data_IF_716124500748
#
_entry.id   IF_716124500748
#
_cell.length_a   1.000
_cell.length_b   1.000
_cell.length_c   1.000
_cell.angle_alpha   90.00
_cell.angle_beta   90.00
_cell.angle_gamma   90.00
#
_symmetry.space_group_name_H-M   'P 1'
#
loop_
_entity.id
_entity.type
_entity.pdbx_description
1 polymer ?
#
# COMPACT_ATOMS: atom_id res chain seq x y z
N UNK A 1 -24.53 14.60 16.15
CA UNK A 1 -22.82 14.88 16.10
C UNK A 1 -22.50 14.48 14.96
N UNK A 2 -21.20 14.66 13.99
CA UNK A 2 -20.19 14.43 12.87
C UNK A 2 -18.90 13.98 13.60
N UNK A 3 -18.38 13.25 13.10
CA UNK A 3 -17.46 12.16 13.25
C UNK A 3 -16.09 12.55 11.75
N UNK A 4 -15.29 13.08 11.58
CA UNK A 4 -14.79 13.23 10.43
C UNK A 4 -13.63 12.22 10.69
N UNK A 5 -13.34 10.85 9.85
CA UNK A 5 -11.93 10.49 10.21
C UNK A 5 -11.52 10.74 9.37
N UNK A 6 -10.22 10.84 9.75
CA UNK A 6 -8.71 11.66 8.91
C UNK A 6 -7.92 10.35 8.43
N UNK A 7 -7.78 9.81 7.45
CA UNK A 7 -6.98 8.35 7.28
C UNK A 7 -5.82 8.76 7.11
N UNK A 8 -5.07 10.17 6.66
CA UNK A 8 -3.91 10.68 6.08
C UNK A 8 -2.64 11.11 7.88
N UNK A 9 -1.66 11.21 7.03
CA UNK A 9 -0.80 11.28 8.22
C UNK A 9 -0.15 12.96 7.89
N UNK A 10 -0.62 13.76 6.91
CA UNK A 10 -0.48 14.61 6.57
C UNK A 10 -1.47 15.76 6.41
N UNK A 11 -1.52 17.03 7.62
CA UNK A 11 -3.17 17.85 7.59
C UNK A 11 -3.43 18.13 6.18
N UNK A 12 -3.80 18.28 5.85
CA UNK A 12 -5.09 19.18 4.71
C UNK A 12 -6.23 19.86 5.05
N UNK A 13 -6.29 21.06 4.57
CA UNK A 13 -7.50 21.80 4.73
C UNK A 13 -9.18 21.41 4.27
N UNK A 14 -9.12 20.64 3.34
CA UNK A 14 -10.15 19.87 2.66
C UNK A 14 -10.55 18.94 4.07
N UNK A 15 -10.04 18.33 4.87
CA UNK A 15 -10.43 17.57 5.50
C UNK A 15 -10.89 17.99 6.92
N UNK A 16 -10.76 18.99 6.96
CA UNK A 16 -11.65 20.42 7.95
C UNK A 16 -12.75 20.22 7.90
N UNK A 17 -14.31 19.59 8.34
CA UNK A 17 -15.41 19.98 8.64
C UNK A 17 -16.21 20.83 9.88
N UNK A 18 -16.17 21.79 9.37
CA UNK A 18 -17.20 22.44 10.79
C UNK A 18 -18.30 21.76 11.74
N UNK A 19 -18.08 22.22 13.10
CA UNK A 19 -19.18 21.14 13.81
C UNK A 19 -18.84 19.95 13.87
N UNK A 20 -17.11 19.00 13.61
CA UNK A 20 -17.10 17.84 13.61
C UNK A 20 -16.29 17.59 14.58
N UNK A 21 -16.41 16.43 15.63
CA UNK A 21 -14.74 15.66 16.18
C UNK A 21 -14.20 14.85 15.08
N UNK A 22 -12.62 15.81 14.81
CA UNK A 22 -12.04 15.08 13.67
C UNK A 22 -11.28 13.95 14.54
N UNK A 23 -10.73 13.11 14.11
CA UNK A 23 -9.80 11.31 14.46
C UNK A 23 -9.35 11.62 13.90
N UNK A 24 -7.83 11.46 14.38
CA UNK A 24 -6.78 11.73 13.85
C UNK A 24 -5.90 10.68 14.01
N UNK A 25 -4.70 9.72 13.06
CA UNK A 25 -3.70 9.10 13.50
C UNK A 25 -2.56 8.88 14.13
N UNK A 26 -2.44 10.28 13.72
CA UNK A 26 -0.83 10.68 14.23
C UNK A 26 -0.57 12.28 15.10
N UNK A 27 -0.02 12.10 16.02
CA UNK A 27 0.76 13.50 16.61
C UNK A 27 0.77 15.04 15.36
N UNK A 28 1.73 14.37 14.41
CA UNK A 28 1.98 15.22 13.39
C UNK A 28 0.55 16.03 12.46
N UNK A 29 -0.50 14.94 12.61
CA UNK A 29 -2.04 15.50 12.29
C UNK A 29 -2.64 16.67 13.36
N UNK A 30 -2.24 16.34 14.44
CA UNK A 30 -2.97 16.89 15.81
C UNK A 30 -2.56 18.09 15.74
N UNK A 31 -0.99 18.10 15.95
CA UNK A 31 -0.43 19.48 15.80
C UNK A 31 -0.88 20.14 14.55
N UNK A 32 -0.91 19.75 13.50
CA UNK A 32 -1.04 20.35 11.95
C UNK A 32 -2.55 21.19 12.46
N UNK A 33 -3.58 20.79 12.91
CA UNK A 33 -4.95 21.15 13.07
C UNK A 33 -4.90 22.03 14.02
N UNK A 34 -3.94 21.94 14.92
CA UNK A 34 -3.69 22.73 16.24
C UNK A 34 -3.31 24.45 15.73
N UNK A 35 -2.66 24.19 15.02
CA UNK A 35 -1.15 25.11 14.96
C UNK A 35 -1.51 26.07 13.66
N UNK A 36 -2.15 24.86 12.46
CA UNK A 36 -1.99 25.36 11.26
C UNK A 36 -0.93 25.15 10.69
N UNK A 37 0.54 24.86 11.32
CA UNK A 37 1.61 25.02 10.61
C UNK A 37 1.60 23.59 9.73
N UNK A 38 2.31 23.98 8.75
CA UNK A 38 2.62 22.84 7.03
C UNK A 38 1.45 22.08 6.68
N UNK A 39 0.26 22.72 6.97
CA UNK A 39 -0.92 22.32 6.64
C UNK A 39 -0.72 22.50 5.16
N UNK A 40 -1.22 21.54 3.94
CA UNK A 40 -1.35 21.37 2.63
C UNK A 40 -2.81 22.40 1.94
N UNK A 41 -2.77 23.38 1.72
CA UNK A 41 -3.33 24.46 1.17
C UNK A 41 -4.81 24.94 1.76
N UNK A 42 -4.43 25.80 2.95
CA UNK A 42 -5.92 26.41 2.72
C UNK A 42 -5.46 27.09 4.36
N UNK A 43 -4.25 27.50 4.67
CA UNK A 43 -4.67 28.36 6.28
C UNK A 43 -4.96 29.36 6.45
N UNK A 44 -5.40 30.07 5.39
CA UNK A 44 -6.28 31.73 5.15
C UNK A 44 -7.74 31.49 4.88
N UNK A 45 -7.98 30.10 4.87
CA UNK A 45 -9.33 29.73 4.82
C UNK A 45 -10.19 28.91 6.15
N UNK A 46 -9.14 28.64 7.34
CA UNK A 46 -10.02 28.29 8.34
C UNK A 46 -8.77 28.56 9.75
N UNK A 47 -9.45 28.64 10.94
CA UNK A 47 -8.75 28.82 11.72
C UNK A 47 -8.28 27.67 12.45
N UNK A 48 -7.39 27.23 13.38
CA UNK A 48 -6.97 26.08 14.38
C UNK A 48 -8.14 25.74 15.10
N UNK A 49 -8.46 24.54 14.65
CA UNK A 49 -9.19 23.47 15.76
C UNK A 49 -9.02 23.63 17.28
N UNK A 50 -10.51 23.89 17.84
CA UNK A 50 -10.23 23.83 19.52
C UNK A 50 -9.67 22.12 19.61
N UNK A 51 -9.24 21.95 21.16
CA UNK A 51 -8.66 21.02 21.82
C UNK A 51 -9.98 19.63 21.73
N UNK A 52 -11.19 20.49 21.97
CA UNK A 52 -12.06 19.61 21.91
C UNK A 52 -12.53 18.36 20.92
N UNK A 53 -12.36 19.02 19.76
CA UNK A 53 -12.87 18.55 18.57
C UNK A 53 -11.20 17.96 17.65
N UNK A 54 -10.78 17.37 18.12
CA UNK A 54 -9.66 16.57 17.82
C UNK A 54 -9.22 15.58 18.77
N UNK A 55 -9.88 14.08 18.35
CA UNK A 55 -9.49 12.92 18.85
C UNK A 55 -7.93 12.73 18.26
N UNK A 56 -6.98 11.84 18.97
CA UNK A 56 -5.85 11.14 18.48
C UNK A 56 -6.47 9.35 18.91
N UNK A 57 -6.44 8.75 17.93
CA UNK A 57 -6.88 7.48 17.78
C UNK A 57 -6.28 6.16 17.39
N UNK A 58 -4.94 6.50 17.35
CA UNK A 58 -3.81 5.40 16.80
C UNK A 58 -4.01 5.16 15.08
N UNK A 59 -3.34 4.59 14.36
CA UNK A 59 -3.59 4.12 13.17
C UNK A 59 -5.15 3.21 13.01
N UNK A 60 -5.58 3.91 11.96
CA UNK A 60 -6.87 3.15 10.85
C UNK A 60 -5.97 2.13 10.24
N UNK A 61 -6.27 0.53 10.80
CA UNK A 61 -5.86 -0.80 9.84
C UNK A 61 -7.20 -1.21 9.86
N UNK A 62 -7.10 -2.40 8.63
CA UNK A 62 -7.83 -3.45 8.00
C UNK A 62 -7.95 -4.15 8.97
N UNK A 63 -9.39 -4.82 9.26
CA UNK A 63 -9.46 -5.77 10.15
C UNK A 63 -9.38 -7.33 9.28
N UNK A 64 -8.98 -7.33 8.55
CA UNK A 64 -8.36 -8.77 7.35
C UNK A 64 -6.90 -8.46 7.95
N UNK A 65 -6.34 -7.77 8.18
CA UNK A 65 -4.43 -7.48 8.27
C UNK A 65 -4.18 -8.02 10.05
N UNK A 66 -5.01 -7.13 10.82
CA UNK A 66 -5.11 -7.43 12.48
C UNK A 66 -5.91 -8.82 12.63
N UNK A 67 -6.65 -9.17 12.23
CA UNK A 67 -6.80 -10.62 12.34
C UNK A 67 -6.24 -11.75 11.52
N UNK A 68 -5.95 -11.67 11.02
CA UNK A 68 -4.88 -12.47 10.39
C UNK A 68 -3.64 -12.56 10.67
N UNK A 69 -2.92 -11.40 11.45
CA UNK A 69 -1.69 -10.89 11.91
C UNK A 69 -0.74 -12.50 12.60
N UNK A 70 -1.30 -13.28 13.17
CA UNK A 70 -0.69 -14.19 13.89
C UNK A 70 -0.08 -15.25 12.68
N UNK A 71 -1.21 -15.87 12.52
CA UNK A 71 -0.92 -16.90 11.54
C UNK A 71 0.09 -16.41 10.06
N UNK A 72 0.07 -15.01 9.48
CA UNK A 72 0.46 -14.38 8.68
C UNK A 72 2.13 -14.24 8.48
N UNK A 73 2.50 -13.68 10.29
CA UNK A 73 3.41 -13.48 10.66
C UNK A 73 4.10 -15.03 10.84
N UNK A 74 3.32 -16.11 11.52
CA UNK A 74 3.79 -17.70 11.31
C UNK A 74 4.29 -18.00 9.52
N UNK A 75 3.72 -18.17 8.84
CA UNK A 75 3.40 -18.16 7.37
C UNK A 75 5.26 -17.41 6.59
N UNK A 76 5.03 -16.22 7.12
CA UNK A 76 6.25 -15.56 6.57
C UNK A 76 7.19 -16.38 7.06
N UNK A 77 7.49 -16.12 8.69
CA UNK A 77 8.26 -16.90 9.20
C UNK A 77 8.59 -18.01 9.06
N UNK A 78 7.87 -19.14 8.75
CA UNK A 78 8.66 -20.41 7.88
C UNK A 78 8.96 -20.44 6.34
N UNK A 79 8.67 -19.32 5.61
CA UNK A 79 8.92 -19.02 4.13
C UNK A 79 10.25 -18.42 4.58
N UNK A 80 11.12 -17.54 5.27
CA UNK A 80 12.12 -16.97 5.25
C UNK A 80 13.20 -18.03 5.59
N UNK A 81 12.86 -18.48 6.82
CA UNK A 81 13.72 -20.08 7.27
C UNK A 81 13.98 -21.12 5.98
N UNK A 82 12.42 -21.50 6.00
CA UNK A 82 12.98 -22.62 4.88
C UNK A 82 13.38 -22.38 3.29
N UNK A 83 12.85 -21.09 3.08
CA UNK A 83 13.13 -20.92 1.51
C UNK A 83 14.25 -19.33 1.44
N UNK A 84 15.12 -19.61 0.40
CA UNK A 84 16.12 -18.38 0.10
C UNK A 84 15.55 -17.38 -0.80
N UNK A 85 14.18 -17.64 -1.51
CA UNK A 85 13.46 -16.84 -2.12
C UNK A 85 12.95 -15.40 -1.33
N UNK A 86 13.41 -14.27 -1.35
CA UNK A 86 13.29 -13.15 -1.02
C UNK A 86 11.60 -12.41 -1.71
N UNK A 87 10.48 -12.23 -1.05
CA UNK A 87 9.32 -11.30 -1.86
C UNK A 87 9.06 -10.11 -1.16
N UNK A 88 9.10 -9.38 -2.54
CA UNK A 88 9.30 -7.65 -2.22
C UNK A 88 7.64 -7.35 -2.35
N UNK A 89 6.45 -6.62 -2.22
CA UNK A 89 5.56 -5.92 -2.30
C UNK A 89 6.26 -4.73 -2.20
N UNK A 90 5.78 -4.10 -3.59
CA UNK A 90 5.55 -2.75 -4.37
C UNK A 90 3.99 -2.33 -4.59
N UNK A 91 3.71 -1.45 -3.40
CA UNK A 91 1.65 -1.22 -3.83
C UNK A 91 1.80 0.43 -4.35
N UNK A 92 1.06 0.74 -5.63
CA UNK A 92 0.38 1.84 -6.22
C UNK A 92 -0.34 3.06 -4.99
N UNK A 93 -0.23 3.49 -4.66
CA UNK A 93 -0.87 4.68 -4.06
C UNK A 93 -2.23 5.30 -4.57
N UNK A 94 -3.26 5.85 -4.21
CA UNK A 94 -4.40 6.58 -4.57
C UNK A 94 -3.64 7.35 -5.64
N UNK A 95 -2.91 7.95 -5.87
CA UNK A 95 -2.53 9.33 -6.30
C UNK A 95 -1.46 8.58 -7.57
N UNK A 96 -1.45 7.14 -7.91
CA UNK A 96 -0.70 6.83 -9.33
C UNK A 96 0.65 7.12 -9.20
N UNK A 97 1.50 7.43 -8.28
CA UNK A 97 3.07 8.04 -8.17
C UNK A 97 4.02 7.37 -8.40
N UNK A 98 5.26 7.39 -8.82
CA UNK A 98 6.52 6.00 -8.94
C UNK A 98 6.08 5.24 -9.65
N UNK A 99 5.14 5.12 -10.52
CA UNK A 99 5.49 3.90 -11.52
C UNK A 99 6.71 3.67 -12.56
N UNK A 100 7.28 4.50 -12.76
CA UNK A 100 8.80 4.48 -12.91
C UNK A 100 9.83 3.99 -11.68
N UNK A 101 9.34 4.33 -10.74
CA UNK A 101 10.76 3.68 -9.45
C UNK A 101 10.24 2.02 -9.21
N UNK A 102 8.79 1.71 -9.82
CA UNK A 102 8.39 0.25 -10.10
C UNK A 102 9.77 -0.70 -11.01
N UNK A 103 9.49 0.07 -11.81
CA UNK A 103 10.60 -0.28 -13.07
C UNK A 103 11.68 -0.26 -12.81
N UNK A 104 12.34 0.75 -12.28
CA UNK A 104 13.49 0.82 -11.97
C UNK A 104 13.86 -0.25 -10.51
N UNK A 105 13.65 -0.61 -9.71
CA UNK A 105 13.68 -1.51 -8.76
C UNK A 105 13.12 -3.49 -9.34
N UNK A 106 12.34 -3.27 -10.11
CA UNK A 106 12.08 -4.23 -11.22
C UNK A 106 13.35 -4.65 -11.94
N UNK A 107 14.16 -3.84 -12.91
CA UNK A 107 15.34 -3.82 -13.33
C UNK A 107 16.62 -4.26 -12.27
N UNK A 108 17.05 -3.68 -11.66
CA UNK A 108 17.74 -3.69 -10.63
C UNK A 108 17.70 -5.33 -9.79
N UNK A 109 16.43 -5.70 -9.62
CA UNK A 109 16.29 -7.15 -9.01
C UNK A 109 16.12 -8.13 -10.18
N UNK A 110 16.54 -7.88 -11.33
CA UNK A 110 16.37 -8.71 -12.41
C UNK A 110 17.31 -9.94 -12.00
N UNK A 111 18.22 -9.69 -12.06
CA UNK A 111 19.45 -10.98 -11.60
C UNK A 111 19.25 -11.53 -10.72
N UNK A 112 18.16 -11.21 -9.75
CA UNK A 112 18.07 -11.86 -8.24
C UNK A 112 16.73 -12.88 -8.75
N UNK A 113 16.16 -12.18 -9.67
CA UNK A 113 14.42 -12.70 -9.84
C UNK A 113 14.98 -13.94 -10.93
N UNK A 114 16.13 -13.75 -12.20
CA UNK A 114 16.24 -14.99 -12.47
C UNK A 114 16.57 -16.33 -11.93
N UNK A 115 17.67 -15.57 -10.52
CA UNK A 115 18.32 -16.84 -9.87
C UNK A 115 17.02 -17.24 -9.01
N UNK A 116 15.78 -16.88 -9.50
CA UNK A 116 14.89 -17.35 -8.42
C UNK A 116 15.22 -16.96 -6.49
N UNK A 117 16.09 -15.94 -6.11
CA UNK A 117 16.23 -15.06 -4.84
C UNK A 117 15.35 -14.46 -4.60
N UNK A 118 15.01 -13.24 -5.81
CA UNK A 118 13.56 -12.65 -5.45
C UNK A 118 12.33 -12.77 -5.87
N UNK A 119 11.20 -12.36 -5.36
CA UNK A 119 9.94 -12.56 -6.02
C UNK A 119 9.82 -11.22 -5.79
N UNK A 120 9.12 -10.58 -6.71
CA UNK A 120 8.21 -9.02 -6.84
C UNK A 120 6.69 -9.18 -7.34
N UNK A 121 5.96 -8.63 -5.96
CA UNK A 121 4.88 -8.33 -6.19
C UNK A 121 3.95 -7.13 -6.07
N UNK A 122 3.68 -6.68 -6.93
CA UNK A 122 3.41 -5.14 -7.67
C UNK A 122 1.95 -4.82 -7.87
N UNK A 123 1.31 -4.20 -6.79
CA UNK A 123 -0.39 -3.75 -6.70
C UNK A 123 -0.10 -2.84 -7.22
N UNK A 124 -0.76 -2.63 -8.69
CA UNK A 124 -1.24 -1.28 -9.32
C UNK A 124 -2.15 -0.71 -9.01
N UNK A 125 -3.53 -1.64 -8.48
CA UNK A 125 -4.39 -0.88 -7.97
C UNK A 125 -5.79 -0.78 -9.49
N UNK A 126 -6.40 0.42 -9.20
CA UNK A 126 -7.41 0.62 -10.46
C UNK A 126 -6.10 1.16 -11.28
N UNK A 127 -5.11 1.68 -11.35
CA UNK A 127 -4.45 2.45 -11.75
C UNK A 127 -4.06 2.26 -13.65
N UNK A 128 -4.65 1.98 -14.46
CA UNK A 128 -4.41 1.35 -16.00
C UNK A 128 -3.72 1.92 -16.76
N UNK A 129 -3.42 3.61 -16.80
CA UNK A 129 -2.66 4.01 -17.21
C UNK A 129 -1.07 3.72 -16.70
N UNK A 130 -1.24 3.86 -15.59
CA UNK A 130 -0.20 3.51 -14.71
C UNK A 130 0.73 2.18 -15.18
N UNK A 131 -0.39 1.00 -15.25
CA UNK A 131 0.42 -0.30 -15.53
C UNK A 131 0.87 -0.64 -16.80
N UNK A 132 -0.11 0.57 -17.88
CA UNK A 132 0.33 0.62 -19.38
C UNK A 132 2.01 1.10 -19.87
N UNK A 133 2.23 2.21 -18.39
CA UNK A 133 3.88 2.64 -18.57
C UNK A 133 4.50 1.90 -17.79
N UNK A 134 4.39 1.16 -16.90
CA UNK A 134 5.21 0.03 -15.78
C UNK A 134 5.55 -1.00 -16.79
N UNK A 135 3.99 -1.67 -17.96
CA UNK A 135 4.48 -2.41 -18.68
C UNK A 135 5.35 -2.28 -19.81
N UNK A 136 5.45 -1.21 -20.03
CA UNK A 136 6.59 -1.04 -21.66
C UNK A 136 7.87 -0.83 -20.90
N UNK A 137 8.15 -0.35 -19.55
CA UNK A 137 9.59 -0.78 -19.21
C UNK A 137 9.59 -2.61 -18.93
N UNK A 138 9.05 -2.49 -18.37
CA UNK A 138 9.40 -4.76 -18.23
C UNK A 138 9.55 -4.76 -19.47
N UNK A 139 8.83 -4.96 -20.27
CA UNK A 139 8.62 -5.36 -21.38
C UNK A 139 10.16 -4.97 -22.44
N UNK A 140 10.46 -3.75 -22.17
CA UNK A 140 11.98 -3.33 -22.38
C UNK A 140 12.46 -3.58 -22.27
N UNK A 141 12.98 -3.76 -21.05
CA UNK A 141 14.33 -4.47 -19.57
C UNK A 141 14.39 -6.02 -20.43
N UNK A 142 13.06 -6.63 -20.78
CA UNK A 142 13.01 -7.90 -20.81
C UNK A 142 13.13 -9.04 -19.69
N UNK A 143 12.41 -7.73 -18.59
CA UNK A 143 11.59 -8.56 -17.31
C UNK A 143 9.84 -9.59 -17.24
N UNK A 144 10.17 -10.65 -17.39
CA UNK A 144 8.88 -11.26 -17.25
C UNK A 144 7.87 -11.24 -16.24
N UNK A 145 6.57 -11.47 -16.24
CA UNK A 145 5.62 -10.73 -15.25
C UNK A 145 4.05 -11.56 -15.44
N UNK A 146 3.77 -12.09 -14.81
CA UNK A 146 2.65 -12.18 -14.56
C UNK A 146 1.44 -11.56 -13.91
N UNK A 147 0.43 -11.16 -14.75
CA UNK A 147 -0.57 -10.27 -14.48
C UNK A 147 -1.94 -11.11 -13.65
N UNK A 148 -1.94 -10.73 -12.82
CA UNK A 148 -3.31 -11.00 -12.06
C UNK A 148 -4.81 -10.03 -12.12
N UNK A 149 -5.72 -9.88 -12.99
CA UNK A 149 -7.02 -9.26 -13.19
C UNK A 149 -7.92 -9.78 -12.84
N UNK A 150 -8.30 -11.51 -13.03
CA UNK A 150 -9.12 -11.98 -12.78
C UNK A 150 -9.26 -12.26 -10.73
N UNK A 151 -10.39 -11.63 -10.33
CA UNK A 151 -10.34 -11.72 -8.34
C UNK A 151 -10.25 -13.16 -8.10
N UNK A 152 -11.03 -14.13 -8.81
CA UNK A 152 -11.47 -15.54 -8.07
C UNK A 152 -9.85 -16.51 -8.35
N UNK A 153 -9.71 -15.71 -9.70
CA UNK A 153 -8.28 -16.35 -9.90
C UNK A 153 -6.92 -16.06 -8.97
N UNK A 154 -7.01 -14.72 -8.28
CA UNK A 154 -6.40 -13.91 -7.83
C UNK A 154 -6.09 -14.58 -6.26
N UNK A 155 -7.42 -14.73 -5.80
CA UNK A 155 -7.39 -15.25 -4.83
C UNK A 155 -6.86 -16.80 -4.64
N UNK A 156 -7.16 -17.21 -5.13
CA UNK A 156 -6.83 -18.94 -5.33
C UNK A 156 -5.01 -19.22 -5.23
N UNK A 157 -5.10 -17.86 -6.38
CA UNK A 157 -3.18 -17.83 -6.06
C UNK A 157 -2.89 -17.32 -5.27
N UNK A 158 -3.48 -16.19 -4.06
CA UNK A 158 -3.34 -15.76 -2.91
C UNK A 158 -3.13 -17.16 -1.93
N UNK A 159 -3.68 -17.49 -1.84
CA UNK A 159 -4.03 -18.97 -0.99
C UNK A 159 -3.11 -19.76 -1.54
N UNK A 160 -2.94 -20.26 -2.49
CA UNK A 160 -1.49 -21.06 -2.58
C UNK A 160 -0.39 -20.72 -2.44
N UNK A 161 -0.10 -19.51 -2.73
CA UNK A 161 0.88 -18.89 -2.63
C UNK A 161 1.67 -18.38 -1.32
N UNK A 162 0.75 -18.64 0.08
CA UNK A 162 0.96 -17.99 1.23
C UNK A 162 1.44 -19.79 1.67
N UNK A 163 1.83 -20.74 0.83
CA UNK A 163 2.76 -22.10 1.18
C UNK A 163 3.87 -22.49 0.55
N UNK A 164 3.28 -22.07 -1.15
CA UNK A 164 3.94 -22.71 -2.07
C UNK A 164 5.34 -21.55 -2.54
N UNK A 165 6.18 -22.05 -2.85
CA UNK A 165 7.20 -21.59 -3.37
C UNK A 165 6.76 -20.28 -4.30
N UNK A 166 7.27 -19.55 -4.52
CA UNK A 166 6.28 -18.23 -5.75
C UNK A 166 8.04 -17.16 -6.35
N UNK A 167 8.00 -17.41 -7.21
CA UNK A 167 9.28 -16.94 -8.40
C UNK A 167 8.53 -16.01 -8.83
N UNK A 168 9.28 -14.92 -9.38
CA UNK A 168 9.21 -13.81 -10.23
C UNK A 168 8.25 -12.70 -10.45
N UNK A 169 8.08 -12.13 -11.05
CA UNK A 169 7.16 -10.88 -11.22
C UNK A 169 5.65 -10.67 -11.02
N UNK A 170 5.20 -11.02 -10.04
CA UNK A 170 3.82 -10.83 -10.13
C UNK A 170 2.99 -9.64 -9.74
N UNK A 171 2.28 -9.00 -10.79
CA UNK A 171 1.68 -7.90 -11.38
C UNK A 171 0.16 -7.96 -10.89
N UNK A 172 -0.90 -7.01 -9.74
CA UNK A 172 -1.74 -7.65 -9.37
C UNK A 172 -2.69 -5.84 -9.66
N UNK A 173 -3.87 -6.11 -10.31
CA UNK A 173 -4.80 -4.95 -11.12
C UNK A 173 -6.22 -5.19 -10.21
N UNK A 174 -6.35 -4.94 -8.88
CA UNK A 174 -7.30 -5.04 -8.22
C UNK A 174 -7.35 -3.33 -7.00
N UNK A 175 -8.33 -3.12 -7.04
CA UNK A 175 -8.68 -2.12 -5.88
C UNK A 175 -8.10 -2.45 -4.35
N UNK A 176 -8.45 -3.90 -3.97
CA UNK A 176 -7.83 -4.60 -2.93
C UNK A 176 -6.48 -5.07 -3.01
N UNK A 177 -5.44 -4.41 -2.23
CA UNK A 177 -4.22 -5.03 -2.32
C UNK A 177 -4.32 -6.04 -1.16
N UNK A 178 -5.28 -6.72 -0.96
CA UNK A 178 -4.70 -7.90 0.21
C UNK A 178 -3.95 -8.58 -0.29
N UNK A 179 -4.52 -9.55 -1.66
CA UNK A 179 -3.96 -10.36 -2.12
C UNK A 179 -2.18 -10.46 -2.74
N UNK A 180 -1.97 -9.76 -2.89
CA UNK A 180 -0.79 -8.94 -3.08
C UNK A 180 0.06 -8.83 -1.32
N UNK A 181 -0.06 -8.30 -0.73
CA UNK A 181 -0.28 -8.83 0.92
C UNK A 181 -0.02 -10.01 1.37
N UNK A 182 -1.08 -10.72 1.38
CA UNK A 182 -0.70 -12.32 1.40
C UNK A 182 0.35 -12.95 0.79
N UNK A 183 0.01 -12.97 -0.36
CA UNK A 183 1.92 -13.79 -1.00
C UNK A 183 3.10 -13.11 -0.22
N UNK A 184 2.75 -12.03 -0.03
CA UNK A 184 4.18 -11.55 0.20
C UNK A 184 4.52 -12.21 1.76
#
# INVERSE_FOLDING_TARGET
GVVALIPDNYPLAFHLVEGAVHTVQAPSLYMGYRTLRDMGGGEELFHALPKDDIRCVGHYVDHEIVSGVEEDCAARLRRIKDRPTRRFLLTMGGAGAQARRFADIAHACKGGIEKGKVSLFINMGDHAGRWAELKAWLDQDGVPYEMHDDWEATKAFAEEARTAPVRGVHVFLHDNFFAAVYTT
#
